data_IF_165429925992
#
_entry.id   IF_165429925992
#
_cell.length_a   1.000
_cell.length_b   1.000
_cell.length_c   1.000
_cell.angle_alpha   90.00
_cell.angle_beta   90.00
_cell.angle_gamma   90.00
#
_symmetry.space_group_name_H-M   'P 1'
#
loop_
_entity.id
_entity.type
_entity.pdbx_description
1 polymer ?
#
# COMPACT_ATOMS: atom_id res chain seq x y z
N UNK A 1 -3.75 -15.46 2.09
CA UNK A 1 -2.60 -14.59 2.82
C UNK A 1 -2.83 -13.56 3.34
N UNK A 2 -2.27 -13.81 4.38
CA UNK A 2 -2.37 -12.82 6.03
C UNK A 2 -1.98 -11.63 5.51
N UNK A 3 -2.42 -11.05 6.64
CA UNK A 3 -2.29 -9.38 6.68
C UNK A 3 -0.86 -8.85 6.28
N UNK A 4 -0.08 -9.66 7.56
CA UNK A 4 1.28 -9.57 7.83
C UNK A 4 2.79 -10.11 6.50
N UNK A 5 1.48 -11.08 5.35
CA UNK A 5 2.60 -11.16 4.34
C UNK A 5 2.17 -10.07 3.69
N UNK A 6 1.10 -9.71 3.36
CA UNK A 6 0.46 -9.06 2.38
C UNK A 6 1.54 -7.31 2.15
N UNK A 7 1.45 -6.89 3.24
CA UNK A 7 2.56 -6.21 3.86
C UNK A 7 3.86 -6.15 3.87
N UNK A 8 4.69 -7.37 3.92
CA UNK A 8 5.97 -8.26 3.67
C UNK A 8 6.23 -7.79 2.40
N UNK A 9 5.12 -8.27 1.51
CA UNK A 9 5.26 -8.31 0.08
C UNK A 9 5.85 -6.80 -0.59
N UNK A 10 4.48 -6.02 0.07
CA UNK A 10 4.20 -4.42 -0.56
C UNK A 10 5.70 -3.83 0.25
N UNK A 11 6.14 -3.69 1.11
CA UNK A 11 7.46 -3.65 1.40
C UNK A 11 8.59 -4.20 0.40
N UNK A 12 8.62 -5.12 0.19
CA UNK A 12 9.71 -5.71 -0.67
C UNK A 12 9.55 -5.02 -2.09
N UNK A 13 8.53 -4.94 -2.33
CA UNK A 13 8.35 -4.28 -3.75
C UNK A 13 8.81 -2.54 -3.70
N UNK A 14 9.13 -2.02 -2.65
CA UNK A 14 9.85 -0.68 -1.92
C UNK A 14 8.04 0.24 -1.82
N UNK A 15 7.43 -0.35 -1.32
CA UNK A 15 5.91 0.55 -1.26
C UNK A 15 5.79 0.74 0.59
N UNK A 16 5.11 2.02 0.61
CA UNK A 16 4.80 2.26 1.87
C UNK A 16 3.00 1.72 2.05
N UNK A 17 3.17 0.64 3.13
CA UNK A 17 1.83 -0.09 3.42
C UNK A 17 1.24 -0.06 4.65
N UNK A 18 -0.06 0.29 5.11
CA UNK A 18 0.25 -0.60 6.91
C UNK A 18 -1.51 -0.91 6.78
N UNK A 19 -2.14 -1.64 7.62
CA UNK A 19 -3.08 -2.09 7.34
C UNK A 19 -3.52 -1.47 9.06
N UNK A 20 -5.03 -1.04 8.82
CA UNK A 20 -6.19 -0.09 9.26
C UNK A 20 -6.91 -0.70 10.00
N UNK A 21 -6.72 -1.50 11.17
CA UNK A 21 -7.79 -2.85 12.01
C UNK A 21 -9.37 -2.36 12.37
N UNK A 22 -9.21 -0.93 12.52
CA UNK A 22 -10.47 -0.29 12.50
C UNK A 22 -11.50 0.00 11.03
N UNK A 23 -11.16 0.00 10.30
CA UNK A 23 -11.87 0.11 8.68
C UNK A 23 -10.95 -1.30 8.01
N UNK A 24 -10.79 -2.31 8.51
CA UNK A 24 -10.60 -4.08 8.31
C UNK A 24 -10.00 -3.07 6.37
N UNK A 25 -8.75 -2.27 6.43
CA UNK A 25 -8.40 -1.41 5.05
C UNK A 25 -7.01 -1.57 4.91
N UNK A 26 -6.25 -1.96 3.76
CA UNK A 26 -4.89 -1.71 3.45
C UNK A 26 -4.55 -0.09 2.95
N UNK A 27 -3.70 0.56 3.45
CA UNK A 27 -3.64 1.63 2.88
C UNK A 27 -1.94 1.46 2.32
N UNK A 28 -1.95 1.90 0.74
CA UNK A 28 -0.82 1.35 0.03
C UNK A 28 -0.02 2.96 -0.48
N UNK A 29 0.82 3.24 -0.37
CA UNK A 29 1.36 4.68 -0.81
C UNK A 29 2.93 4.24 -1.12
N UNK A 30 3.66 5.39 -1.71
CA UNK A 30 4.80 5.50 -2.21
C UNK A 30 6.12 5.85 -0.88
N UNK A 31 7.27 5.77 -0.42
CA UNK A 31 7.71 6.39 0.23
C UNK A 31 9.11 7.75 -0.28
N UNK A 32 9.54 8.60 0.20
CA UNK A 32 9.83 9.07 0.11
C UNK A 32 9.22 10.69 -0.41
N UNK A 33 7.82 10.49 -0.32
CA UNK A 33 6.53 11.90 -0.64
C UNK A 33 6.52 12.75 0.56
N UNK A 34 6.06 13.77 0.39
CA UNK A 34 5.69 14.56 1.26
C UNK A 34 4.41 14.53 1.60
N UNK A 35 4.13 14.47 3.28
CA UNK A 35 2.38 14.34 3.46
C UNK A 35 1.65 14.72 2.59
N UNK A 36 1.31 15.53 1.94
CA UNK A 36 0.11 16.09 1.56
C UNK A 36 0.07 14.76 0.12
N UNK A 37 1.15 15.22 -0.36
CA UNK A 37 1.12 14.18 -1.83
C UNK A 37 0.96 12.70 -1.48
N UNK A 38 1.60 12.44 -0.12
CA UNK A 38 1.41 11.06 -0.31
C UNK A 38 -0.08 10.73 0.17
N UNK A 39 -0.46 11.85 0.67
CA UNK A 39 -2.30 11.12 0.87
C UNK A 39 -2.63 11.43 0.26
N UNK A 40 -2.60 11.96 -1.20
CA UNK A 40 -3.73 12.11 -2.93
C UNK A 40 -3.16 11.24 -3.45
N UNK A 41 -2.15 10.33 -3.25
CA UNK A 41 -2.08 9.27 -3.94
C UNK A 41 -2.44 7.80 -3.41
N UNK A 42 -2.87 7.62 -2.03
CA UNK A 42 -3.26 6.60 -0.92
C UNK A 42 -4.33 6.56 -1.20
N UNK A 43 -3.90 4.93 -1.87
CA UNK A 43 -4.52 3.80 -2.09
C UNK A 43 -5.55 2.69 -0.78
N UNK A 44 -6.70 2.73 -0.42
CA UNK A 44 -7.24 2.07 0.34
C UNK A 44 -8.15 0.75 -0.07
N UNK A 45 -8.23 -0.31 0.56
CA UNK A 45 -8.52 -1.27 -0.07
C UNK A 45 -8.71 -2.71 1.19
N UNK A 46 -9.46 -3.36 0.69
CA UNK A 46 -9.71 -4.09 2.11
C UNK A 46 -9.01 -6.16 1.39
N UNK A 47 -8.86 -5.81 0.17
CA UNK A 47 -8.58 -6.46 -0.50
C UNK A 47 -6.80 -6.91 -0.84
N UNK A 48 -6.20 -8.01 -0.40
CA UNK A 48 -4.87 -8.15 -0.24
C UNK A 48 -4.44 -8.27 -1.88
N UNK A 49 -5.15 -8.87 -2.43
CA UNK A 49 -4.48 -9.14 -4.02
C UNK A 49 -4.70 -7.78 -4.63
N UNK A 50 -5.58 -7.22 -4.34
CA UNK A 50 -6.03 -5.78 -4.95
C UNK A 50 -4.55 -4.57 -4.93
N UNK A 51 -4.31 -4.97 -3.16
CA UNK A 51 -3.21 -4.11 -2.63
C UNK A 51 -1.73 -4.09 -3.25
N UNK A 52 -1.63 -5.51 -3.72
CA UNK A 52 -0.41 -6.06 -4.26
C UNK A 52 -0.65 -4.95 -5.74
N UNK A 53 -1.32 -5.22 -6.36
CA UNK A 53 -1.84 -4.81 -7.63
C UNK A 53 -1.96 -3.16 -7.71
N UNK A 54 -2.09 -2.43 -6.86
CA UNK A 54 -2.10 -1.26 -7.18
C UNK A 54 -0.56 -0.79 -6.36
N UNK A 55 -0.12 -1.46 -5.43
CA UNK A 55 1.64 -0.99 -5.11
C UNK A 55 1.90 -1.09 -6.24
N UNK A 56 2.22 -2.52 -7.62
CA UNK A 56 3.24 -2.64 -8.06
C UNK A 56 2.50 -1.60 -9.34
N UNK A 57 1.19 -1.27 -9.67
CA UNK A 57 1.30 -0.03 -10.55
C UNK A 57 2.08 1.29 -9.99
N UNK A 58 1.92 1.05 -8.86
CA UNK A 58 2.57 2.97 -7.96
C UNK A 58 3.92 3.03 -8.44
N UNK A 59 4.66 1.79 -8.52
CA UNK A 59 6.09 1.32 -8.51
C UNK A 59 6.42 1.48 -10.14
N UNK A 60 5.28 0.91 -10.39
CA UNK A 60 5.88 1.06 -12.58
C UNK A 60 5.71 2.70 -13.19
N UNK A 61 5.12 3.70 -11.96
CA UNK A 61 4.91 5.04 -12.33
C UNK A 61 5.93 5.69 -11.83
N UNK A 62 6.63 4.90 -11.15
CA UNK A 62 8.06 5.72 -11.05
C UNK A 62 8.96 6.12 -11.69
#
# INVERSE_FOLDING_TARGET
MSIKQTLAQLKAMGCKARYDSDWREYRVTLPGLDPKREEAIAYYTSDSEDALHTGAAMKGLQ
#
